data_IF_845284598121
#
_entry.id   IF_845284598121
#
_cell.length_a   1.000
_cell.length_b   1.000
_cell.length_c   1.000
_cell.angle_alpha   90.00
_cell.angle_beta   90.00
_cell.angle_gamma   90.00
#
_symmetry.space_group_name_H-M   'P 1'
#
loop_
_entity.id
_entity.type
_entity.pdbx_description
1 polymer ?
#
# COMPACT_ATOMS: atom_id res chain seq x y z
N UNK A 1 -12.04 26.67 -21.05
CA UNK A 1 -12.26 26.92 -19.19
C UNK A 1 -11.37 25.79 -18.70
N UNK A 2 -11.59 24.36 -18.34
CA UNK A 2 -11.09 23.40 -17.77
C UNK A 2 -9.51 23.41 -18.32
N UNK A 3 -9.13 23.65 -19.70
CA UNK A 3 -7.96 23.30 -20.38
C UNK A 3 -7.22 24.65 -19.97
N UNK A 4 -7.92 25.76 -19.89
CA UNK A 4 -7.26 27.16 -19.23
C UNK A 4 -7.17 26.60 -17.48
N UNK A 5 -8.06 26.69 -16.77
CA UNK A 5 -7.21 25.68 -15.07
C UNK A 5 -6.10 24.94 -15.38
N UNK A 6 -6.36 24.00 -16.12
CA UNK A 6 -5.25 22.59 -16.40
C UNK A 6 -3.69 23.33 -16.23
N UNK A 7 -4.00 23.94 -17.52
CA UNK A 7 -2.49 24.91 -18.04
C UNK A 7 -2.42 26.01 -17.11
N UNK A 8 -2.17 26.31 -15.72
CA UNK A 8 -2.28 27.04 -15.28
C UNK A 8 -1.05 26.25 -14.24
N UNK A 9 0.34 26.99 -14.50
CA UNK A 9 1.90 26.50 -13.64
C UNK A 9 1.13 26.47 -12.34
N UNK A 10 0.25 27.30 -11.85
CA UNK A 10 -0.14 27.49 -10.06
C UNK A 10 -1.26 26.07 -9.47
N UNK A 11 -1.71 25.82 -10.58
CA UNK A 11 -2.96 25.13 -10.58
C UNK A 11 -2.24 23.25 -10.45
N UNK A 12 -1.51 23.23 -10.95
CA UNK A 12 -0.81 22.03 -11.33
C UNK A 12 0.60 21.86 -10.30
N UNK A 13 0.62 20.62 -10.30
CA UNK A 13 2.22 20.51 -9.29
C UNK A 13 2.95 19.49 -10.92
N UNK A 14 3.90 20.54 -11.41
CA UNK A 14 4.59 19.83 -12.92
C UNK A 14 5.59 20.08 -12.79
N UNK A 15 6.40 21.03 -11.87
CA UNK A 15 7.93 20.98 -11.70
C UNK A 15 8.52 20.75 -10.47
N UNK A 16 9.77 20.13 -9.63
CA UNK A 16 10.12 19.98 -9.04
C UNK A 16 11.36 21.38 -8.33
N UNK A 17 11.52 22.12 -9.69
CA UNK A 17 11.85 23.44 -9.50
C UNK A 17 10.78 24.44 -9.42
N UNK A 18 9.47 24.65 -9.58
CA UNK A 18 8.39 25.06 -8.76
C UNK A 18 7.87 25.02 -7.75
N UNK A 19 7.79 23.59 -7.10
CA UNK A 19 7.62 23.51 -5.38
C UNK A 19 9.22 23.83 -4.60
N UNK A 20 10.13 23.78 -5.24
CA UNK A 20 11.73 24.01 -3.94
C UNK A 20 11.67 25.71 -4.76
N UNK A 21 11.07 26.59 -5.62
CA UNK A 21 10.97 27.69 -5.44
C UNK A 21 9.51 28.16 -4.61
N UNK A 22 8.40 27.57 -4.78
CA UNK A 22 7.51 28.15 -3.32
C UNK A 22 7.53 27.38 -2.13
N UNK A 23 8.18 26.54 -2.31
CA UNK A 23 8.47 25.93 -0.39
C UNK A 23 9.58 26.40 0.02
N UNK A 24 11.05 27.28 -0.46
CA UNK A 24 11.67 28.24 0.01
C UNK A 24 11.58 29.55 0.45
N UNK A 25 9.93 29.97 -0.49
CA UNK A 25 9.47 31.32 -0.21
C UNK A 25 8.37 30.99 0.77
N UNK A 26 7.65 29.85 1.03
CA UNK A 26 6.71 29.56 2.25
C UNK A 26 7.50 29.57 3.73
N UNK A 27 8.61 28.69 3.74
CA UNK A 27 9.39 28.99 4.89
C UNK A 27 9.64 30.50 5.47
N UNK A 28 9.58 31.46 4.77
CA UNK A 28 9.91 33.09 4.82
C UNK A 28 8.42 33.80 5.53
N UNK A 29 7.47 32.99 5.19
CA UNK A 29 6.29 33.51 5.89
C UNK A 29 5.70 32.72 7.51
N UNK A 30 6.64 32.54 7.98
CA UNK A 30 6.46 31.82 9.08
C UNK A 30 7.27 31.83 10.08
N UNK A 31 8.49 33.05 9.36
CA UNK A 31 9.19 33.93 10.69
C UNK A 31 8.79 35.42 10.37
N UNK A 32 7.74 36.16 9.79
CA UNK A 32 7.00 37.47 10.22
C UNK A 32 5.86 36.74 10.77
N UNK A 33 5.71 36.07 11.99
CA UNK A 33 4.50 36.01 12.55
C UNK A 33 4.80 36.17 13.83
N UNK A 34 6.42 36.51 14.25
CA UNK A 34 6.89 36.74 15.29
C UNK A 34 7.18 38.17 15.51
N UNK A 35 6.72 39.07 16.06
CA UNK A 35 6.89 40.05 16.47
C UNK A 35 7.63 41.33 15.44
N UNK A 36 7.05 42.34 15.23
CA UNK A 36 7.23 44.03 15.41
C UNK A 36 6.25 44.80 14.61
N UNK A 37 6.06 45.97 15.42
CA UNK A 37 5.70 47.06 14.60
C UNK A 37 6.84 47.76 13.56
N UNK A 38 6.13 47.89 12.24
CA UNK A 38 6.77 49.00 11.53
C UNK A 38 6.67 49.79 10.85
N UNK A 39 6.91 51.02 11.04
CA UNK A 39 6.60 52.41 10.31
C UNK A 39 6.58 52.65 9.13
N UNK A 40 5.97 53.13 8.49
CA UNK A 40 6.08 53.65 7.19
C UNK A 40 6.68 54.35 6.91
N UNK A 41 8.56 54.27 6.35
CA UNK A 41 9.04 55.15 5.67
C UNK A 41 9.80 54.71 4.53
N UNK A 42 9.31 55.33 3.40
CA UNK A 42 9.89 55.41 2.18
C UNK A 42 10.80 54.57 1.30
N UNK A 43 10.60 53.78 0.04
CA UNK A 43 11.89 53.52 -0.97
C UNK A 43 12.66 52.61 -0.70
N UNK A 44 12.28 51.86 -0.96
CA UNK A 44 12.72 50.86 -1.90
C UNK A 44 11.96 49.25 -2.05
N UNK A 45 10.69 49.56 -2.98
CA UNK A 45 9.97 48.23 -3.11
C UNK A 45 10.59 46.87 -4.22
N UNK A 46 11.06 46.27 -3.17
CA UNK A 46 11.84 45.40 -4.04
C UNK A 46 10.89 44.62 -4.21
N UNK A 47 11.35 43.90 -5.96
CA UNK A 47 10.68 42.88 -6.92
C UNK A 47 10.38 41.37 -5.64
N UNK A 48 10.62 41.27 -4.69
CA UNK A 48 9.62 40.48 -3.49
C UNK A 48 8.57 40.33 -2.93
N UNK A 49 8.25 42.04 -2.19
CA UNK A 49 7.38 42.30 -1.85
C UNK A 49 5.91 42.35 -3.15
N UNK A 50 5.93 42.24 -4.19
CA UNK A 50 5.07 41.74 -5.14
C UNK A 50 5.05 40.86 -5.57
N UNK A 51 5.69 39.81 -5.14
CA UNK A 51 5.45 38.07 -4.95
C UNK A 51 4.64 37.56 -4.08
N UNK A 52 5.10 38.45 -2.48
CA UNK A 52 4.09 37.94 -1.64
C UNK A 52 2.50 37.96 -1.42
N UNK A 53 2.22 39.49 -2.20
CA UNK A 53 1.13 39.90 -2.37
C UNK A 53 0.02 39.22 -3.82
N UNK A 54 0.91 38.62 -4.40
CA UNK A 54 0.49 38.43 -5.77
C UNK A 54 -0.09 36.75 -5.84
N UNK A 55 -0.05 35.98 -4.79
CA UNK A 55 0.08 34.25 -4.84
C UNK A 55 -0.53 33.57 -3.79
N UNK A 56 -1.52 34.65 -3.10
CA UNK A 56 -2.50 33.27 -2.61
C UNK A 56 -4.04 33.77 -3.89
N UNK A 57 -3.75 32.02 -4.02
CA UNK A 57 -4.73 32.09 -5.39
C UNK A 57 -5.75 31.86 -4.54
N UNK A 58 -6.63 33.11 -4.22
CA UNK A 58 -8.05 33.01 -3.75
C UNK A 58 -9.05 33.28 -5.14
N UNK A 59 -8.83 33.25 -5.93
CA UNK A 59 -9.81 33.51 -7.34
C UNK A 59 -8.71 33.10 -8.38
N UNK A 60 -9.16 32.35 -9.18
CA UNK A 60 -8.51 32.11 -10.76
C UNK A 60 -10.09 32.38 -11.80
N UNK A 61 -9.96 33.23 -12.70
CA UNK A 61 -10.81 33.85 -13.68
C UNK A 61 -12.25 34.29 -12.80
N UNK A 62 -11.66 34.83 -11.44
CA UNK A 62 -12.84 35.24 -10.56
C UNK A 62 -13.84 33.73 -9.93
N UNK A 63 -13.35 32.81 -9.85
CA UNK A 63 -14.08 31.71 -9.07
C UNK A 63 -13.11 31.43 -8.09
N UNK A 64 -13.39 31.13 -6.89
CA UNK A 64 -12.92 30.75 -5.67
C UNK A 64 -12.16 29.24 -5.64
N UNK A 65 -11.74 29.05 -4.69
CA UNK A 65 -10.90 26.97 -5.22
C UNK A 65 -12.14 26.16 -4.74
N UNK A 66 -13.05 27.10 -3.93
CA UNK A 66 -14.43 26.12 -3.64
C UNK A 66 -15.65 26.23 -4.68
N UNK A 67 -15.63 27.40 -5.55
CA UNK A 67 -16.12 27.14 -6.98
C UNK A 67 -15.76 26.41 -8.29
N UNK A 68 -14.55 26.77 -8.22
CA UNK A 68 -13.45 25.83 -9.18
C UNK A 68 -13.75 24.43 -8.64
N UNK A 69 -13.55 24.24 -7.38
CA UNK A 69 -14.12 22.08 -6.73
C UNK A 69 -15.16 21.93 -7.47
N UNK A 70 -16.30 23.03 -7.37
CA UNK A 70 -17.66 22.63 -7.76
C UNK A 70 -17.71 22.22 -9.46
N UNK A 71 -16.96 23.27 -10.22
CA UNK A 71 -16.54 23.07 -11.57
C UNK A 71 -16.05 21.63 -11.78
N UNK A 72 -14.90 21.12 -11.02
CA UNK A 72 -14.53 20.09 -11.34
C UNK A 72 -15.67 18.75 -11.32
N UNK A 73 -16.21 18.79 -9.92
CA UNK A 73 -17.02 18.44 -9.75
C UNK A 73 -18.05 17.72 -10.89
N UNK A 74 -18.94 19.05 -11.39
CA UNK A 74 -19.89 18.79 -12.68
C UNK A 74 -18.83 17.90 -13.94
N UNK A 75 -17.57 18.58 -14.41
CA UNK A 75 -16.97 18.12 -15.31
C UNK A 75 -16.76 16.35 -15.12
N UNK A 76 -16.19 16.07 -13.83
CA UNK A 76 -16.12 14.34 -13.30
C UNK A 76 -17.74 14.04 -13.54
N UNK A 77 -18.59 13.87 -13.38
CA UNK A 77 -20.07 14.20 -13.27
C UNK A 77 -20.54 13.53 -14.50
N UNK A 78 -20.00 15.10 -15.51
CA UNK A 78 -20.44 14.67 -17.06
C UNK A 78 -19.21 13.46 -17.78
N UNK A 79 -18.15 12.88 -17.68
CA UNK A 79 -16.88 12.25 -18.02
C UNK A 79 -17.71 10.92 -17.16
N UNK A 80 -18.08 10.52 -16.12
CA UNK A 80 -18.15 9.45 -15.73
C UNK A 80 -19.64 8.84 -16.57
N UNK A 81 -20.96 10.06 -16.57
CA UNK A 81 -22.20 9.54 -17.45
C UNK A 81 -21.89 9.12 -18.64
N UNK A 82 -21.02 10.20 -19.56
CA UNK A 82 -20.41 9.24 -20.77
C UNK A 82 -19.71 8.20 -20.58
N UNK A 83 -18.86 7.92 -19.77
CA UNK A 83 -18.71 6.26 -19.61
C UNK A 83 -19.62 5.55 -19.34
N UNK A 84 -20.32 5.61 -18.98
CA UNK A 84 -21.53 4.66 -18.24
C UNK A 84 -22.55 4.26 -19.87
N UNK A 85 -23.06 5.61 -20.51
CA UNK A 85 -23.41 5.50 -21.73
C UNK A 85 -22.51 4.98 -22.74
N UNK A 86 -21.46 5.04 -22.61
CA UNK A 86 -21.01 4.46 -23.85
C UNK A 86 -19.23 4.28 -23.61
N UNK A 87 -19.22 2.97 -22.66
CA UNK A 87 -17.53 2.95 -22.49
C UNK A 87 -16.67 2.10 -23.78
N UNK A 88 -16.26 2.97 -24.19
CA UNK A 88 -15.41 2.70 -25.70
C UNK A 88 -13.96 2.90 -24.89
N UNK A 89 -12.66 2.48 -25.75
CA UNK A 89 -11.43 2.19 -25.42
C UNK A 89 -11.28 4.14 -25.35
N UNK A 90 -11.66 4.99 -26.10
CA UNK A 90 -11.03 6.38 -26.50
C UNK A 90 -11.89 7.06 -25.16
N UNK A 91 -13.27 6.62 -24.93
CA UNK A 91 -13.62 7.65 -23.71
C UNK A 91 -13.17 7.28 -22.51
N UNK A 92 -12.74 5.62 -22.34
CA UNK A 92 -11.83 5.31 -20.82
C UNK A 92 -10.03 6.06 -20.79
N UNK A 93 -9.67 6.37 -21.61
CA UNK A 93 -8.24 6.97 -21.84
C UNK A 93 -8.92 8.19 -21.75
N UNK A 94 -9.71 9.08 -22.45
CA UNK A 94 -9.87 10.54 -22.20
C UNK A 94 -10.67 10.92 -20.60
N UNK A 95 -11.79 9.83 -20.16
CA UNK A 95 -11.57 10.33 -18.23
C UNK A 95 -10.40 10.26 -17.79
N UNK A 96 -9.42 8.93 -18.18
CA UNK A 96 -8.26 8.74 -17.49
C UNK A 96 -7.50 10.38 -17.61
N UNK A 97 -7.46 10.58 -18.57
CA UNK A 97 -6.24 11.60 -18.67
C UNK A 97 -6.70 13.11 -17.74
N UNK A 98 -8.01 13.22 -17.77
CA UNK A 98 -8.83 14.78 -17.10
C UNK A 98 -8.95 14.21 -15.64
N UNK A 99 -9.49 12.81 -15.10
CA UNK A 99 -8.79 12.91 -13.69
C UNK A 99 -7.61 12.41 -13.27
N UNK A 100 -6.63 12.53 -14.09
CA UNK A 100 -5.59 12.45 -13.53
C UNK A 100 -5.29 14.14 -13.33
N UNK A 101 -5.92 14.77 -14.29
CA UNK A 101 -5.19 16.32 -14.02
C UNK A 101 -5.62 16.77 -12.92
N UNK A 102 -6.83 16.24 -12.72
CA UNK A 102 -7.84 16.30 -11.59
C UNK A 102 -6.93 16.18 -9.89
N UNK A 103 -6.73 15.03 -9.97
CA UNK A 103 -5.92 14.35 -8.51
C UNK A 103 -4.76 15.51 -8.54
N UNK A 104 -3.79 15.90 -9.77
CA UNK A 104 -2.67 16.65 -9.44
C UNK A 104 -2.88 18.15 -8.83
N UNK A 105 -4.52 18.57 -8.76
CA UNK A 105 -4.14 19.97 -8.17
C UNK A 105 -3.82 20.09 -6.80
N UNK A 106 -2.95 21.32 -6.93
CA UNK A 106 -2.24 21.67 -5.68
C UNK A 106 -3.10 21.84 -4.59
N UNK A 107 -4.48 22.67 -4.61
CA UNK A 107 -4.91 22.55 -3.63
C UNK A 107 -5.28 21.72 -2.74
N UNK A 108 -5.44 20.25 -3.04
CA UNK A 108 -5.35 19.24 -2.77
C UNK A 108 -4.54 18.27 -2.28
N UNK A 109 -3.01 18.51 -1.94
CA UNK A 109 -2.13 17.83 -2.09
C UNK A 109 -1.98 17.14 -0.50
N UNK A 110 -2.37 17.79 0.42
CA UNK A 110 -2.58 17.36 1.78
C UNK A 110 -3.44 16.18 1.98
N UNK A 111 -4.83 15.65 1.39
CA UNK A 111 -5.72 15.06 1.95
C UNK A 111 -5.81 13.97 0.39
N UNK A 112 -6.53 13.24 0.70
CA UNK A 112 -7.78 12.13 -0.17
C UNK A 112 -8.91 13.15 -0.81
N UNK A 113 -9.26 12.88 -1.97
CA UNK A 113 -10.18 13.48 -2.54
C UNK A 113 -11.11 12.88 -3.08
N UNK A 114 -12.52 13.51 -3.51
CA UNK A 114 -13.24 12.55 -4.25
C UNK A 114 -13.05 12.36 -5.13
N UNK A 115 -12.24 12.83 -6.24
CA UNK A 115 -11.68 12.73 -7.52
C UNK A 115 -10.57 11.66 -7.43
N UNK A 116 -9.58 11.08 -6.06
CA UNK A 116 -8.73 10.35 -6.16
C UNK A 116 -9.30 8.72 -6.40
N UNK A 117 -10.55 9.06 -5.43
CA UNK A 117 -11.66 7.84 -5.13
C UNK A 117 -12.06 7.69 -6.45
N UNK A 118 -12.80 8.31 -6.84
CA UNK A 118 -13.25 7.68 -8.09
C UNK A 118 -12.31 7.47 -9.46
N UNK A 119 -11.00 8.05 -9.64
CA UNK A 119 -10.11 7.33 -9.96
C UNK A 119 -9.71 6.39 -10.24
N UNK A 120 -9.55 5.54 -8.43
CA UNK A 120 -9.53 4.19 -8.04
C UNK A 120 -10.59 3.24 -8.89
N UNK A 121 -11.90 4.08 -8.41
CA UNK A 121 -13.12 2.82 -8.84
C UNK A 121 -13.15 2.87 -10.09
N UNK A 122 -12.81 3.57 -11.13
CA UNK A 122 -13.21 3.51 -12.23
C UNK A 122 -11.89 2.87 -12.80
N UNK A 123 -10.26 3.10 -12.32
CA UNK A 123 -9.15 1.83 -12.59
C UNK A 123 -9.69 0.27 -12.18
N UNK A 124 -10.24 -0.16 -11.56
CA UNK A 124 -10.55 -1.21 -10.67
C UNK A 124 -11.49 -1.85 -11.51
N UNK A 125 -12.71 -0.81 -12.00
CA UNK A 125 -13.92 -1.32 -12.88
C UNK A 125 -13.41 -1.85 -14.38
N UNK A 126 -11.99 -0.97 -14.73
CA UNK A 126 -11.66 -1.28 -16.06
C UNK A 126 -10.27 -2.41 -16.19
N UNK A 127 -9.63 -2.66 -15.01
CA UNK A 127 -8.53 -3.23 -14.89
C UNK A 127 -7.17 -2.71 -15.44
N UNK A 128 -6.95 -1.68 -15.39
CA UNK A 128 -6.22 -0.57 -15.82
C UNK A 128 -5.11 -0.74 -14.76
N UNK A 129 -3.49 -1.91 -15.04
CA UNK A 129 -3.02 -1.66 -13.92
C UNK A 129 -2.16 -0.72 -14.32
N UNK A 130 -1.82 0.27 -15.11
CA UNK A 130 -0.76 1.04 -15.55
C UNK A 130 -1.33 2.83 -14.69
N UNK A 131 -2.46 2.59 -14.55
CA UNK A 131 -3.17 3.12 -14.14
C UNK A 131 -3.53 3.43 -12.75
N UNK A 132 -3.73 2.06 -12.50
CA UNK A 132 -3.82 1.97 -10.95
C UNK A 132 -2.08 2.23 -10.55
N UNK A 133 -1.37 1.95 -10.72
CA UNK A 133 0.13 2.64 -9.94
C UNK A 133 0.53 3.68 -9.88
N UNK A 134 -0.07 4.52 -10.98
CA UNK A 134 -0.42 5.85 -10.73
C UNK A 134 -1.60 6.20 -9.59
N UNK A 135 -3.09 5.68 -9.67
CA UNK A 135 -3.40 6.27 -8.30
C UNK A 135 -2.75 5.80 -7.21
N UNK A 136 -2.10 4.76 -6.98
CA UNK A 136 -0.95 4.17 -5.52
C UNK A 136 0.19 5.57 -5.67
N UNK A 137 0.52 6.14 -6.85
CA UNK A 137 1.60 7.31 -6.37
C UNK A 137 0.89 8.31 -6.04
N UNK A 138 -0.62 8.74 -6.47
CA UNK A 138 -0.98 10.10 -5.70
C UNK A 138 -1.16 9.53 -4.58
N UNK A 139 -1.84 8.45 -3.83
CA UNK A 139 -2.22 8.47 -2.71
C UNK A 139 -1.16 8.15 -1.70
N UNK A 140 0.24 7.44 -1.99
CA UNK A 140 1.29 7.84 -1.34
C UNK A 140 1.83 9.11 -1.31
N UNK A 141 1.90 9.75 -1.97
CA UNK A 141 2.05 11.67 -2.08
C UNK A 141 1.10 12.13 -0.75
N UNK A 142 -0.23 12.02 -0.79
CA UNK A 142 -1.27 12.35 -0.17
C UNK A 142 -1.43 12.06 1.57
N UNK A 143 -1.11 10.37 1.50
CA UNK A 143 -1.10 10.14 2.93
C UNK A 143 0.15 9.42 3.70
N UNK A 144 0.43 9.52 4.41
CA UNK A 144 1.55 9.02 5.12
C UNK A 144 1.57 7.75 5.54
N UNK A 145 0.42 6.87 5.84
CA UNK A 145 0.27 5.75 6.84
C UNK A 145 -0.76 4.58 6.22
N UNK A 146 -2.13 5.34 6.30
CA UNK A 146 -3.15 4.30 5.53
C UNK A 146 -3.17 3.69 4.66
N UNK A 147 -1.99 4.21 3.70
CA UNK A 147 -1.84 3.60 2.01
C UNK A 147 -1.28 2.45 2.34
N UNK A 148 -1.04 1.83 3.24
CA UNK A 148 -0.03 0.65 3.24
C UNK A 148 -0.74 -0.52 3.37
N UNK A 149 -2.26 -0.26 4.26
CA UNK A 149 -3.29 -0.78 4.30
C UNK A 149 -3.83 -1.02 3.07
N UNK A 150 -4.03 0.51 2.26
CA UNK A 150 -4.84 0.75 0.92
C UNK A 150 -4.33 -0.47 0.13
N UNK A 151 -2.80 -0.10 -0.20
CA UNK A 151 -1.95 -1.03 -1.27
C UNK A 151 -2.24 -2.02 -1.17
N UNK A 152 -2.32 -3.07 -0.07
CA UNK A 152 -2.31 -4.42 0.08
C UNK A 152 -4.27 -4.88 0.06
N UNK A 153 -4.68 -4.12 0.51
CA UNK A 153 -6.44 -4.27 0.22
C UNK A 153 -6.51 -4.32 -1.35
N UNK A 154 -5.76 -3.54 -1.59
CA UNK A 154 -6.39 -2.95 -3.76
C UNK A 154 -5.34 -3.71 -4.27
N UNK A 155 -4.59 -4.81 -3.98
CA UNK A 155 -3.93 -5.98 -4.57
C UNK A 155 -4.63 -6.88 -5.07
N UNK A 156 -5.81 -7.23 -4.11
CA UNK A 156 -6.77 -8.37 -4.17
C UNK A 156 -7.73 -8.33 -5.46
N UNK A 157 -8.06 -6.83 -5.93
CA UNK A 157 -8.76 -6.16 -7.07
C UNK A 157 -7.96 -6.65 -8.37
N UNK A 158 -6.81 -6.85 -8.58
CA UNK A 158 -6.27 -6.90 -10.18
C UNK A 158 -5.85 -8.10 -10.27
N UNK A 159 -5.77 -8.63 -11.28
CA UNK A 159 -5.39 -10.26 -11.78
C UNK A 159 -3.84 -9.86 -12.12
N UNK A 160 -3.09 -10.79 -11.82
CA UNK A 160 -1.66 -10.82 -12.04
C UNK A 160 -0.75 -9.58 -11.87
N UNK A 161 -1.46 -8.54 -10.90
CA UNK A 161 -0.70 -6.66 -10.88
C UNK A 161 0.86 -7.13 -10.43
N UNK A 162 1.81 -8.33 -9.94
CA UNK A 162 2.80 -8.82 -9.55
C UNK A 162 3.78 -8.95 -10.69
N UNK A 163 3.21 -8.99 -12.14
CA UNK A 163 3.96 -9.09 -13.25
C UNK A 163 4.13 -7.64 -13.75
N UNK A 164 3.28 -6.63 -13.22
CA UNK A 164 3.62 -5.15 -13.87
C UNK A 164 4.90 -4.65 -13.17
N UNK A 165 5.59 -3.82 -14.02
CA UNK A 165 6.95 -3.60 -13.33
C UNK A 165 7.04 -2.09 -12.91
N UNK A 166 5.78 -1.31 -13.13
CA UNK A 166 5.65 -0.29 -12.44
C UNK A 166 5.32 -0.45 -10.70
N UNK A 167 3.98 -1.17 -10.91
CA UNK A 167 3.56 -1.81 -9.70
C UNK A 167 4.96 -2.29 -8.71
N UNK A 168 5.89 -3.45 -8.64
CA UNK A 168 7.00 -3.92 -8.53
C UNK A 168 7.73 -2.54 -7.79
N UNK A 169 7.84 -1.94 -8.75
CA UNK A 169 8.97 -0.59 -8.48
C UNK A 169 8.16 0.48 -7.11
N UNK A 170 6.53 0.70 -7.61
CA UNK A 170 6.12 1.29 -6.10
C UNK A 170 6.17 0.43 -5.06
N UNK A 171 5.86 -1.22 -5.33
CA UNK A 171 6.07 -2.04 -3.86
C UNK A 171 6.93 -1.79 -3.05
N UNK A 172 8.32 -1.93 -3.79
CA UNK A 172 9.75 -1.77 -3.35
C UNK A 172 9.64 -0.49 -2.84
N UNK A 173 9.25 0.91 -3.19
CA UNK A 173 9.36 1.95 -2.48
C UNK A 173 8.24 2.05 -0.87
N UNK A 174 7.29 1.53 -1.10
CA UNK A 174 6.51 1.25 -0.15
C UNK A 174 7.09 0.28 0.88
N UNK A 175 7.81 -0.84 0.75
CA UNK A 175 8.30 -1.76 1.35
C UNK A 175 9.50 -0.65 1.92
N UNK A 176 10.57 -0.10 1.61
CA UNK A 176 11.77 0.59 2.00
C UNK A 176 11.00 1.48 3.10
N UNK A 177 10.14 2.27 2.89
CA UNK A 177 9.46 3.23 3.32
C UNK A 177 9.15 2.61 4.33
N UNK A 178 8.09 1.31 4.72
CA UNK A 178 7.97 0.72 5.79
C UNK A 178 9.22 0.48 6.65
N UNK A 179 9.93 0.10 6.16
CA UNK A 179 11.55 -0.43 7.00
C UNK A 179 11.66 0.70 7.62
N UNK A 180 12.07 1.45 7.14
CA UNK A 180 13.38 2.79 7.40
C UNK A 180 12.36 3.52 8.64
N UNK A 181 11.05 3.45 8.42
CA UNK A 181 10.00 3.81 9.33
C UNK A 181 10.02 2.62 10.93
N UNK A 182 9.93 1.37 10.55
CA UNK A 182 10.08 0.37 11.29
C UNK A 182 11.57 0.53 12.36
N UNK A 183 12.26 0.60 11.99
CA UNK A 183 13.72 0.52 12.10
C UNK A 183 13.83 2.07 12.93
N UNK A 184 13.41 3.15 13.02
CA UNK A 184 13.50 3.98 13.74
C UNK A 184 12.49 4.17 14.43
N UNK A 185 11.72 3.09 14.72
CA UNK A 185 10.67 3.05 15.61
C UNK A 185 11.18 2.30 16.80
N UNK A 186 11.82 0.99 16.23
CA UNK A 186 12.58 0.40 17.55
C UNK A 186 13.63 1.03 18.01
N UNK A 187 14.63 1.76 17.37
CA UNK A 187 15.56 2.62 17.75
C UNK A 187 14.75 3.94 19.14
N UNK A 188 13.42 4.13 18.89
CA UNK A 188 13.34 4.94 19.56
C UNK A 188 12.52 4.24 20.86
N UNK A 189 12.29 3.09 20.45
CA UNK A 189 11.86 2.17 21.99
C UNK A 189 12.84 1.64 22.78
N UNK A 190 14.01 1.18 21.93
CA UNK A 190 15.78 1.10 22.90
C UNK A 190 16.25 1.96 23.63
N UNK A 191 16.11 3.93 23.02
CA UNK A 191 16.13 4.42 23.15
C UNK A 191 15.83 5.13 24.55
N UNK A 192 13.85 4.94 24.50
CA UNK A 192 13.46 5.24 25.70
C UNK A 192 13.15 4.09 26.93
N UNK A 193 13.67 3.27 26.78
CA UNK A 193 13.88 1.96 27.61
C UNK A 193 15.05 2.14 27.91
N UNK A 194 16.08 2.56 27.39
CA UNK A 194 17.41 3.15 27.99
C UNK A 194 17.86 4.53 29.11
N UNK A 195 16.72 5.17 28.54
CA UNK A 195 16.54 6.77 28.88
C UNK A 195 16.02 6.54 30.27
N UNK A 196 14.94 5.37 30.54
CA UNK A 196 14.23 4.89 32.02
C UNK A 196 15.39 4.10 32.74
N UNK A 197 16.45 4.12 32.39
CA UNK A 197 17.89 3.22 32.79
C UNK A 197 18.83 4.57 33.16
N UNK A 198 18.74 5.35 32.18
CA UNK A 198 20.00 6.31 32.60
C UNK A 198 19.38 7.82 32.77
N UNK A 199 18.32 8.21 33.34
CA UNK A 199 18.24 9.06 34.46
C UNK A 199 19.87 9.41 34.98
N UNK A 200 20.97 8.96 34.38
CA UNK A 200 22.10 9.75 34.91
C UNK A 200 23.38 9.13 33.84
N UNK A 201 23.32 10.04 33.25
CA UNK A 201 24.95 10.53 32.37
C UNK A 201 23.83 11.35 30.93
N UNK A 202 24.38 12.47 30.87
CA UNK A 202 24.89 13.41 29.75
C UNK A 202 24.70 13.30 28.05
N UNK A 203 23.76 13.54 27.53
CA UNK A 203 24.00 13.25 26.09
C UNK A 203 24.79 14.26 25.27
N UNK A 204 25.68 14.28 24.79
CA UNK A 204 26.10 15.21 23.90
C UNK A 204 26.68 13.44 22.98
N UNK A 205 25.69 13.37 21.92
CA UNK A 205 26.14 12.41 20.29
C UNK A 205 24.95 12.16 19.85
N UNK A 206 24.39 12.87 19.20
CA UNK A 206 23.98 12.19 17.66
C UNK A 206 23.65 13.18 16.78
N UNK A 207 24.46 13.45 16.37
CA UNK A 207 24.61 14.20 14.97
C UNK A 207 25.14 13.16 13.77
N UNK A 208 24.64 12.22 12.95
CA UNK A 208 24.59 11.77 12.41
C UNK A 208 23.30 11.25 11.19
N UNK A 209 22.22 11.85 10.80
CA UNK A 209 21.10 11.69 9.55
C UNK A 209 20.97 13.00 8.87
N UNK A 210 21.68 14.14 8.96
CA UNK A 210 20.76 14.49 7.71
C UNK A 210 21.38 14.35 6.57
N UNK A 211 20.37 14.04 5.51
CA UNK A 211 20.02 13.97 4.24
C UNK A 211 19.15 13.25 3.43
N UNK A 212 18.17 12.90 4.53
CA UNK A 212 16.42 12.51 3.69
C UNK A 212 15.56 13.60 3.65
N UNK A 213 15.23 13.86 2.08
CA UNK A 213 13.78 14.69 1.89
C UNK A 213 12.90 15.24 3.66
N UNK A 214 13.00 16.44 2.86
CA UNK A 214 12.15 17.04 4.14
C UNK A 214 10.15 16.42 3.93
N UNK A 215 9.84 15.30 4.66
CA UNK A 215 8.61 15.38 4.59
C UNK A 215 7.97 16.03 6.00
N UNK A 216 7.39 16.71 6.59
CA UNK A 216 6.82 17.89 7.32
C UNK A 216 7.08 16.76 8.57
N UNK A 217 7.52 16.82 9.52
CA UNK A 217 8.23 16.51 10.74
C UNK A 217 6.47 16.93 11.04
N UNK A 218 5.42 15.66 11.44
CA UNK A 218 4.14 15.87 11.90
C UNK A 218 4.67 16.68 13.54
N UNK A 219 3.85 17.39 13.90
CA UNK A 219 4.67 17.93 15.11
C UNK A 219 4.09 16.89 16.43
N UNK A 220 5.21 16.51 17.18
CA UNK A 220 5.21 15.83 18.37
C UNK A 220 3.86 15.37 19.29
N UNK A 221 2.92 16.13 18.79
CA UNK A 221 1.55 16.07 19.36
C UNK A 221 0.85 14.52 18.40
N UNK A 222 1.06 13.69 19.49
CA UNK A 222 -0.06 12.33 19.82
C UNK A 222 -0.84 11.63 19.19
N UNK A 223 0.19 10.86 17.94
CA UNK A 223 -0.56 9.66 17.37
C UNK A 223 -0.78 8.71 18.89
N UNK A 224 -1.71 8.14 18.96
CA UNK A 224 -1.91 7.26 20.09
C UNK A 224 -1.29 6.16 19.81
N UNK A 225 -0.65 5.45 20.86
CA UNK A 225 -0.47 4.22 20.91
C UNK A 225 -1.23 3.03 20.00
N UNK A 226 -2.56 3.31 20.20
CA UNK A 226 -3.29 2.68 19.33
C UNK A 226 -3.25 3.13 17.96
N UNK A 227 -3.21 4.14 17.12
CA UNK A 227 -2.72 4.72 16.35
C UNK A 227 -1.63 4.64 15.37
N UNK A 228 -0.48 4.55 16.43
CA UNK A 228 0.68 3.59 15.85
C UNK A 228 0.62 2.26 15.37
N UNK A 229 -0.41 1.76 16.47
CA UNK A 229 -0.41 -0.15 16.50
C UNK A 229 -1.07 -0.08 15.33
N UNK A 230 -2.24 0.74 14.89
CA UNK A 230 -3.33 0.17 13.62
C UNK A 230 -2.54 0.75 12.25
N UNK A 231 -1.42 1.25 12.27
CA UNK A 231 -0.87 2.01 11.57
C UNK A 231 0.89 0.81 11.15
N UNK A 232 0.91 -0.04 11.96
CA UNK A 232 1.98 -0.69 11.59
C UNK A 232 1.70 -2.35 12.29
N UNK A 233 1.10 -3.06 11.61
CA UNK A 233 0.64 -4.58 12.39
C UNK A 233 1.66 -5.44 11.49
N UNK A 234 1.89 -6.35 11.99
CA UNK A 234 3.18 -7.34 12.17
C UNK A 234 2.90 -7.99 10.24
N UNK A 235 1.17 -8.52 10.35
CA UNK A 235 0.63 -8.59 8.80
C UNK A 235 1.03 -7.74 8.13
N UNK A 236 1.40 -6.25 7.85
CA UNK A 236 1.47 -5.59 7.02
C UNK A 236 3.11 -5.63 6.70
N UNK A 237 3.66 -5.61 7.69
CA UNK A 237 5.00 -5.96 7.46
C UNK A 237 5.48 -7.19 6.75
N UNK A 238 4.81 -8.47 7.47
CA UNK A 238 4.66 -9.54 6.05
C UNK A 238 4.35 -9.66 4.97
N UNK A 239 3.48 -8.72 4.29
CA UNK A 239 2.60 -8.43 3.28
C UNK A 239 3.63 -8.04 2.45
N UNK A 240 4.03 -6.81 2.88
CA UNK A 240 5.40 -6.36 2.46
C UNK A 240 6.88 -7.00 1.50
N UNK A 241 6.34 -8.53 2.22
CA UNK A 241 7.30 -9.41 1.37
C UNK A 241 6.89 -10.19 -0.04
N UNK A 242 5.38 -10.28 0.29
CA UNK A 242 4.52 -11.24 -0.39
C UNK A 242 5.06 -11.17 -1.68
N UNK A 243 5.31 -9.79 -2.67
CA UNK A 243 5.36 -9.59 -4.17
C UNK A 243 6.91 -9.94 -4.35
N UNK A 244 8.24 -10.41 -3.46
CA UNK A 244 9.18 -10.92 -3.72
C UNK A 244 9.09 -12.62 -4.14
N UNK A 245 10.00 -12.59 -4.85
CA UNK A 245 10.63 -13.95 -4.90
C UNK A 245 12.38 -13.90 -3.58
N UNK A 246 12.08 -14.31 -2.01
CA UNK A 246 12.41 -13.65 -1.18
C UNK A 246 14.23 -14.32 -1.29
N UNK A 247 15.05 -13.52 -0.62
CA UNK A 247 16.25 -13.85 -0.64
C UNK A 247 16.83 -13.88 0.58
N UNK A 248 17.32 -15.07 1.29
CA UNK A 248 17.91 -15.24 2.88
C UNK A 248 17.99 -13.89 3.41
N UNK A 249 17.97 -12.29 3.61
CA UNK A 249 18.31 -11.34 4.08
C UNK A 249 16.96 -11.03 4.48
N UNK A 250 15.99 -11.19 4.02
CA UNK A 250 14.20 -10.92 4.13
C UNK A 250 14.21 -11.73 5.70
N UNK A 251 14.41 -12.96 5.48
CA UNK A 251 13.65 -13.83 6.29
C UNK A 251 14.56 -13.68 7.80
N UNK A 252 15.85 -13.22 7.40
CA UNK A 252 16.82 -12.35 8.82
C UNK A 252 15.87 -11.58 9.29
N UNK A 253 15.91 -10.47 8.36
CA UNK A 253 14.84 -9.53 8.83
C UNK A 253 13.77 -9.46 9.58
N UNK A 254 12.68 -10.41 8.87
CA UNK A 254 11.33 -11.03 9.14
C UNK A 254 11.63 -11.60 10.54
N UNK A 255 12.37 -12.38 10.80
CA UNK A 255 12.93 -13.42 12.18
C UNK A 255 13.35 -12.46 13.14
N UNK A 256 13.75 -11.17 13.04
CA UNK A 256 14.14 -10.25 13.88
C UNK A 256 13.01 -9.18 14.38
N UNK A 257 12.07 -9.31 14.03
CA UNK A 257 10.81 -8.35 13.97
C UNK A 257 9.43 -8.94 14.39
N UNK A 258 9.47 -10.10 13.82
CA UNK A 258 7.58 -10.31 14.06
C UNK A 258 7.82 -11.56 15.57
N UNK A 259 6.74 -10.90 16.36
CA UNK A 259 6.52 -11.74 17.26
C UNK A 259 5.26 -12.64 16.97
N UNK A 260 4.99 -13.62 15.96
CA UNK A 260 4.15 -14.20 15.34
C UNK A 260 3.32 -14.70 16.47
N UNK A 261 1.83 -14.14 16.68
CA UNK A 261 0.54 -14.66 17.42
C UNK A 261 -0.65 -14.70 17.00
N UNK A 262 -1.11 -14.00 15.74
CA UNK A 262 -2.20 -14.77 14.67
C UNK A 262 -2.28 -15.46 14.00
N UNK A 263 -3.62 -16.10 13.26
CA UNK A 263 -4.02 -17.06 12.35
C UNK A 263 -2.59 -16.56 10.94
N UNK A 264 -2.73 -15.45 10.53
CA UNK A 264 -2.48 -14.75 9.33
C UNK A 264 -1.37 -14.51 9.36
N UNK A 265 -0.55 -13.81 10.38
CA UNK A 265 1.13 -13.78 10.79
C UNK A 265 1.65 -15.21 10.37
N UNK A 266 1.20 -15.81 10.91
CA UNK A 266 2.06 -17.81 11.40
C UNK A 266 1.97 -18.07 10.14
N UNK A 267 0.61 -18.18 9.28
CA UNK A 267 0.17 -18.50 7.62
C UNK A 267 1.23 -17.48 6.87
N UNK A 268 1.56 -16.01 6.85
CA UNK A 268 2.02 -15.41 5.88
C UNK A 268 3.92 -15.78 6.69
N UNK A 269 4.13 -15.88 7.53
CA UNK A 269 5.54 -16.11 7.84
C UNK A 269 5.93 -17.72 7.34
N UNK A 270 5.39 -18.61 7.49
CA UNK A 270 5.05 -19.87 7.03
C UNK A 270 5.22 -20.31 5.45
N UNK A 271 4.82 -18.98 5.07
CA UNK A 271 4.96 -18.91 3.35
C UNK A 271 5.71 -18.12 3.20
N UNK A 272 6.44 -17.33 3.37
CA UNK A 272 7.89 -16.77 3.01
C UNK A 272 8.77 -17.51 3.76
N UNK A 273 9.24 -18.23 4.33
CA UNK A 273 9.90 -19.84 5.09
C UNK A 273 9.97 -20.66 3.99
N UNK A 274 8.71 -21.03 3.23
CA UNK A 274 8.51 -22.42 2.46
C UNK A 274 8.84 -21.64 0.60
N UNK A 275 8.68 -20.25 0.56
CA UNK A 275 8.82 -19.83 -0.55
C UNK A 275 10.72 -20.20 -0.81
N UNK A 276 10.94 -19.57 0.23
CA UNK A 276 12.45 -19.40 0.61
C UNK A 276 12.91 -20.63 0.38
N UNK A 277 12.35 -21.59 0.88
CA UNK A 277 12.94 -23.49 0.80
C UNK A 277 13.36 -23.60 -0.67
N UNK A 278 12.45 -23.21 -1.74
CA UNK A 278 12.40 -23.24 -3.32
C UNK A 278 13.40 -22.38 -3.66
N UNK A 279 14.15 -21.67 -2.82
CA UNK A 279 15.21 -20.50 -3.40
C UNK A 279 16.66 -21.58 -4.30
N UNK A 280 17.29 -21.69 -5.23
CA UNK A 280 18.11 -22.21 -5.60
C UNK A 280 19.74 -21.87 -5.08
N UNK A 281 19.93 -20.62 -4.15
CA UNK A 281 20.72 -20.11 -3.70
C UNK A 281 21.10 -20.21 -2.31
N UNK A 282 19.94 -21.18 -1.58
CA UNK A 282 20.11 -21.03 -0.05
C UNK A 282 20.79 -23.15 0.27
N UNK A 283 21.72 -22.78 1.13
CA UNK A 283 22.02 -23.89 1.48
C UNK A 283 21.18 -24.70 2.49
N UNK A 284 20.23 -23.84 3.81
CA UNK A 284 19.50 -24.42 4.50
C UNK A 284 17.86 -24.68 3.93
N UNK A 285 17.77 -25.15 3.02
CA UNK A 285 16.40 -25.58 2.50
C UNK A 285 15.98 -26.61 3.39
N UNK A 286 15.91 -27.39 4.15
CA UNK A 286 15.33 -28.42 4.78
C UNK A 286 15.01 -27.48 6.18
N UNK A 287 15.86 -27.08 6.49
CA UNK A 287 15.25 -26.07 7.66
C UNK A 287 14.14 -25.24 7.99
N UNK A 288 14.49 -24.64 6.41
CA UNK A 288 13.27 -23.46 6.26
C UNK A 288 12.44 -24.11 6.27
N UNK A 289 12.21 -25.25 5.45
CA UNK A 289 11.09 -25.94 4.70
C UNK A 289 10.29 -26.30 6.59
N UNK A 290 11.39 -26.84 7.34
CA UNK A 290 10.90 -27.13 8.40
C UNK A 290 9.81 -26.43 9.47
N UNK A 291 10.53 -24.96 9.95
CA UNK A 291 9.97 -23.73 10.12
C UNK A 291 8.80 -23.53 9.32
N UNK A 292 8.64 -23.62 8.15
CA UNK A 292 7.88 -23.18 7.31
C UNK A 292 6.13 -23.94 7.49
N UNK A 293 6.49 -25.54 7.80
CA UNK A 293 5.62 -26.52 8.10
C UNK A 293 5.47 -26.53 9.42
N UNK A 294 6.15 -26.15 10.38
CA UNK A 294 5.50 -26.27 11.72
C UNK A 294 4.84 -24.74 12.03
N UNK A 295 5.13 -23.66 11.69
CA UNK A 295 4.17 -22.23 11.54
C UNK A 295 2.71 -22.41 10.88
N UNK A 296 2.78 -23.46 10.25
CA UNK A 296 1.43 -23.71 9.49
C UNK A 296 0.38 -24.63 10.34
N UNK A 297 1.20 -25.65 10.79
CA UNK A 297 0.76 -26.99 11.50
C UNK A 297 0.25 -25.69 13.01
N UNK A 298 0.78 -25.18 13.20
CA UNK A 298 0.37 -24.30 14.55
C UNK A 298 -0.55 -23.51 14.60
N UNK A 299 -0.83 -22.45 13.24
CA UNK A 299 -1.69 -21.50 12.88
C UNK A 299 -2.85 -22.68 12.22
N UNK A 300 -2.90 -24.04 11.97
CA UNK A 300 -3.90 -24.86 11.71
C UNK A 300 -5.05 -25.16 12.90
N UNK A 301 -4.23 -25.25 13.90
CA UNK A 301 -4.41 -25.56 15.48
C UNK A 301 -5.22 -24.77 16.21
N UNK A 302 -4.78 -23.28 15.59
CA UNK A 302 -5.76 -22.38 16.44
C UNK A 302 -7.24 -22.08 16.25
N UNK A 303 -7.66 -22.30 17.34
CA UNK A 303 -9.19 -22.32 17.44
C UNK A 303 -10.01 -20.98 16.40
N UNK A 304 -9.82 -19.85 15.80
CA UNK A 304 -10.35 -18.86 15.54
C UNK A 304 -10.97 -18.58 13.86
N UNK A 305 -10.25 -19.36 13.68
CA UNK A 305 -10.83 -20.11 12.05
C UNK A 305 -11.62 -21.15 11.74
N UNK A 306 -12.40 -20.68 10.36
CA UNK A 306 -13.19 -22.15 9.88
C UNK A 306 -12.22 -23.03 9.35
N UNK A 307 -13.09 -24.46 9.66
CA UNK A 307 -12.06 -25.70 9.72
C UNK A 307 -12.25 -26.03 8.40
N UNK A 308 -13.08 -25.34 7.17
CA UNK A 308 -12.69 -25.51 5.67
C UNK A 308 -11.65 -24.90 5.27
N UNK A 309 -11.15 -23.68 5.09
CA UNK A 309 -10.46 -22.86 5.50
C UNK A 309 -8.70 -23.35 5.42
N UNK A 310 -8.93 -23.50 7.24
CA UNK A 310 -7.43 -24.92 7.73
C UNK A 310 -7.42 -25.53 7.19
N UNK A 311 -8.00 -26.73 6.67
CA UNK A 311 -8.12 -28.17 5.50
C UNK A 311 -7.69 -27.53 4.42
N UNK A 312 -7.99 -26.22 3.90
CA UNK A 312 -7.76 -25.78 2.32
C UNK A 312 -6.75 -25.46 2.42
N UNK A 313 -5.73 -24.47 3.50
CA UNK A 313 -4.57 -23.99 3.72
C UNK A 313 -3.83 -24.71 3.66
N UNK A 314 -3.80 -25.97 4.60
CA UNK A 314 -2.96 -27.48 4.68
C UNK A 314 -3.06 -28.21 3.51
N UNK A 315 -4.15 -28.59 2.79
CA UNK A 315 -4.15 -29.15 1.72
C UNK A 315 -3.14 -28.24 0.43
N UNK A 316 -2.73 -26.93 -0.26
CA UNK A 316 -1.87 -26.33 -0.39
C UNK A 316 -0.43 -26.29 -0.13
N UNK A 317 -0.51 -25.81 1.00
CA UNK A 317 1.02 -26.41 1.56
C UNK A 317 1.42 -27.34 1.42
N UNK A 318 1.24 -29.14 1.58
CA UNK A 318 1.01 -30.51 1.37
C UNK A 318 1.42 -30.49 -0.21
N UNK A 319 0.38 -29.79 -1.02
CA UNK A 319 0.41 -29.75 -2.84
C UNK A 319 1.79 -29.24 -3.09
N UNK A 320 1.98 -28.09 -2.51
CA UNK A 320 2.71 -27.25 -2.65
C UNK A 320 4.70 -27.97 -2.99
N UNK A 321 4.19 -28.76 -1.04
CA UNK A 321 5.72 -29.54 -1.48
C UNK A 321 5.50 -31.00 -1.84
N UNK A 322 4.95 -30.90 -1.92
CA UNK A 322 4.41 -32.49 -3.27
C UNK A 322 4.36 -33.62 -2.26
N UNK A 323 3.73 -33.66 -1.45
CA UNK A 323 3.26 -33.80 -0.11
C UNK A 323 1.35 -34.67 -1.26
N UNK A 324 1.20 -35.37 -2.40
CA UNK A 324 0.16 -35.76 -3.30
C UNK A 324 -0.81 -36.30 -1.98
N UNK A 325 -0.60 -36.96 -1.48
CA UNK A 325 -1.41 -38.15 -0.27
C UNK A 325 -2.38 -37.04 0.37
N UNK A 326 -1.17 -36.54 1.05
CA UNK A 326 -1.62 -35.90 2.41
C UNK A 326 -2.76 -34.55 1.74
N UNK A 327 -2.20 -33.82 0.72
CA UNK A 327 -2.68 -33.15 0.33
C UNK A 327 -4.15 -33.56 -0.37
N UNK A 328 -4.31 -34.58 -0.87
CA UNK A 328 -5.53 -34.83 -1.31
C UNK A 328 -6.77 -35.67 0.03
N UNK A 329 -6.32 -35.75 0.75
CA UNK A 329 -7.08 -35.69 2.30
C UNK A 329 -7.42 -34.97 2.65
N UNK A 330 -6.29 -33.83 2.74
CA UNK A 330 -7.30 -32.70 3.26
C UNK A 330 -8.06 -31.70 2.21
N UNK A 331 -8.08 -31.57 0.97
CA UNK A 331 -8.74 -31.23 -0.05
C UNK A 331 -10.27 -32.22 0.11
N UNK A 332 -9.99 -33.45 0.09
CA UNK A 332 -11.47 -34.73 0.38
C UNK A 332 -12.04 -33.96 1.65
N UNK A 333 -11.73 -33.99 2.67
CA UNK A 333 -11.78 -32.93 4.20
C UNK A 333 -12.72 -31.91 3.77
N UNK A 334 -12.08 -31.02 2.94
CA UNK A 334 -12.81 -29.60 2.81
C UNK A 334 -14.18 -29.75 1.50
N UNK A 335 -14.08 -30.46 0.78
CA UNK A 335 -15.18 -31.16 -0.30
C UNK A 335 -16.41 -31.46 0.60
N UNK A 336 -16.26 -32.00 2.00
CA UNK A 336 -17.31 -32.92 2.99
C UNK A 336 -17.68 -31.86 3.99
N UNK A 337 -16.99 -30.10 3.79
CA UNK A 337 -17.52 -29.22 4.59
C UNK A 337 -18.72 -27.97 3.70
N UNK A 338 -19.23 -27.43 4.47
CA UNK A 338 -20.42 -26.37 4.50
C UNK A 338 -19.88 -25.07 3.77
N UNK A 339 -18.88 -25.17 3.53
CA UNK A 339 -18.03 -23.59 3.12
C UNK A 339 -18.28 -24.00 1.51
N UNK A 340 -19.06 -23.60 0.51
CA UNK A 340 -19.43 -24.03 -1.41
C UNK A 340 -18.26 -23.11 -1.92
N UNK A 341 -17.52 -22.16 -1.48
CA UNK A 341 -16.15 -21.39 -1.69
C UNK A 341 -15.13 -22.59 -1.65
N UNK A 342 -15.19 -22.29 -0.80
CA UNK A 342 -13.75 -23.54 -0.51
C UNK A 342 -13.96 -24.55 -0.97
N UNK A 343 -14.93 -25.03 -1.37
CA UNK A 343 -15.30 -26.44 -1.91
C UNK A 343 -14.91 -26.76 -3.25
N UNK A 344 -15.50 -25.83 -3.51
CA UNK A 344 -15.69 -25.65 -5.51
C UNK A 344 -13.93 -25.35 -5.89
N UNK A 345 -13.12 -24.70 -4.26
CA UNK A 345 -11.57 -24.37 -5.04
C UNK A 345 -11.10 -25.70 -5.00
N UNK A 346 -11.23 -26.52 -3.61
CA UNK A 346 -11.05 -27.76 -3.33
C UNK A 346 -10.97 -29.12 -4.51
N UNK A 347 -12.31 -28.79 -4.57
CA UNK A 347 -12.40 -29.94 -5.89
C UNK A 347 -11.71 -29.37 -7.60
N UNK A 348 -11.45 -28.10 -7.41
CA UNK A 348 -10.20 -27.69 -8.78
C UNK A 348 -8.92 -28.12 -8.56
N UNK A 349 -8.47 -28.25 -7.54
CA UNK A 349 -7.15 -28.67 -6.80
C UNK A 349 -7.33 -30.60 -7.21
N UNK A 350 -7.82 -30.90 -6.66
CA UNK A 350 -8.20 -32.19 -6.49
C UNK A 350 -8.21 -32.92 -8.50
N UNK A 351 -9.36 -31.70 -9.08
CA UNK A 351 -9.10 -32.33 -10.58
C UNK A 351 -7.75 -32.59 -10.82
N UNK A 352 -6.58 -31.69 -10.65
CA UNK A 352 -5.66 -31.32 -10.75
C UNK A 352 -4.73 -32.61 -10.46
N UNK A 353 -5.06 -32.98 -9.60
CA UNK A 353 -4.10 -34.14 -8.81
C UNK A 353 -3.96 -35.35 -9.63
N UNK A 354 -6.00 -35.67 -9.99
CA UNK A 354 -6.12 -36.45 -10.64
C UNK A 354 -5.21 -36.68 -11.93
N UNK A 355 -5.62 -35.25 -12.73
CA UNK A 355 -4.82 -35.29 -14.28
C UNK A 355 -3.93 -35.90 -13.69
N UNK A 356 -2.70 -36.06 -13.05
CA UNK A 356 -1.13 -36.17 -12.77
C UNK A 356 -1.42 -37.56 -12.89
N UNK A 357 -2.66 -38.18 -11.52
CA UNK A 357 -2.49 -39.51 -11.33
C UNK A 357 -3.13 -40.46 -12.26
N UNK A 358 -3.96 -39.74 -13.59
CA UNK A 358 -4.05 -40.60 -14.26
C UNK A 358 -5.93 -41.62 -13.87
N UNK A 359 -5.87 -41.32 -13.24
CA UNK A 359 -7.18 -42.37 -12.20
C UNK A 359 -8.60 -41.85 -12.98
N UNK A 360 -9.09 -43.04 -13.23
CA UNK A 360 -10.46 -43.05 -14.05
C UNK A 360 -11.72 -43.27 -13.11
N UNK A 361 -11.41 -43.87 -12.09
CA UNK A 361 -12.58 -43.69 -10.71
C UNK A 361 -12.52 -42.60 -9.91
N UNK A 362 -11.32 -41.95 -9.73
CA UNK A 362 -11.52 -40.76 -8.92
C UNK A 362 -12.05 -39.80 -9.71
N UNK A 363 -12.18 -39.42 -10.62
CA UNK A 363 -12.76 -38.56 -11.72
C UNK A 363 -14.15 -39.18 -11.40
N UNK A 364 -14.82 -39.98 -11.68
CA UNK A 364 -15.79 -39.86 -11.53
C UNK A 364 -16.83 -39.72 -9.95
N UNK A 365 -15.89 -40.15 -9.14
CA UNK A 365 -16.60 -39.19 -7.71
C UNK A 365 -16.32 -37.77 -7.82
N UNK A 366 -15.30 -37.12 -7.65
CA UNK A 366 -15.11 -35.69 -8.21
C UNK A 366 -16.16 -35.04 -9.13
N UNK A 367 -16.71 -35.85 -10.23
CA UNK A 367 -17.68 -35.36 -10.70
C UNK A 367 -19.11 -35.41 -10.34
N UNK A 368 -19.09 -36.46 -9.55
CA UNK A 368 -20.64 -36.21 -8.25
C UNK A 368 -20.80 -35.27 -7.67
N UNK A 369 -19.86 -34.89 -6.62
CA UNK A 369 -19.57 -34.04 -5.76
C UNK A 369 -19.44 -32.49 -6.21
N UNK A 370 -19.26 -32.40 -7.20
CA UNK A 370 -19.29 -31.37 -8.44
C UNK A 370 -21.02 -30.67 -7.99
N UNK A 371 -21.61 -31.74 -8.78
CA UNK A 371 -23.14 -31.44 -8.38
C UNK A 371 -24.10 -31.06 -7.32
N UNK A 372 -23.48 -32.08 -6.33
CA UNK A 372 -24.13 -31.65 -5.33
C UNK A 372 -23.39 -30.77 -4.48
#
# INVERSE_FOLDING_TARGET
>A
MLEDFFSNKFVQNETGKFTSFFERNKKYNEYEKIGQEIVVVNEIVSKREKVSKYVELSCLHGLSIKEWRKVLFYAMSFYLQKLENNPTKQNIEEFYLVIRRMCKVRFWDSQITEFDLVYLKVCLIYQNQDVFCDCLKIFLQKTNYSVFNLHYFLMRFLKDITSNENFVKIAKTVQRFYVLRFEKRQEIELDNTQNELTVNCNNDFIKSTSNLLFYETLSKSELTYEEKEAMYTETIFLNSYFPRYVYNTTIKKVKNTTRTNTYEERMLLGLLYLNNSKSRSLSDKLENLHIARDLILEASEMDDLDESIKNYNLAKFYYYTGNLVEAEKYFLNCADLKNNDVKKLALFNLSLICQKNKSRSFRKILARRWKD
#
